data_IF_905920569052
#
_entry.id   IF_905920569052
#
_cell.length_a   1.000
_cell.length_b   1.000
_cell.length_c   1.000
_cell.angle_alpha   90.00
_cell.angle_beta   90.00
_cell.angle_gamma   90.00
#
_symmetry.space_group_name_H-M   'P 1'
#
loop_
_entity.id
_entity.type
_entity.pdbx_description
1 polymer ?
#
# COMPACT_ATOMS: atom_id res chain seq x y z
N UNK A 1 -34.70 11.72 -10.34
CA UNK A 1 -34.63 10.30 -11.43
C UNK A 1 -34.12 11.45 -12.52
N UNK A 2 -32.55 11.01 -12.95
CA UNK A 2 -32.04 11.90 -14.37
C UNK A 2 -33.12 11.68 -15.38
N UNK A 3 -33.04 12.67 -15.77
CA UNK A 3 -33.64 12.80 -17.02
C UNK A 3 -32.79 13.19 -18.10
N UNK A 4 -31.67 13.64 -18.35
CA UNK A 4 -30.61 13.45 -19.49
C UNK A 4 -30.56 12.01 -19.68
N UNK A 5 -30.28 11.66 -20.74
CA UNK A 5 -29.56 10.42 -21.52
C UNK A 5 -28.36 10.16 -21.11
N UNK A 6 -27.27 11.19 -20.59
CA UNK A 6 -25.85 11.11 -20.08
C UNK A 6 -26.02 10.57 -18.73
N UNK A 7 -27.08 11.07 -18.22
CA UNK A 7 -27.07 11.27 -17.09
C UNK A 7 -27.51 9.38 -16.09
N UNK A 8 -28.78 8.84 -17.26
CA UNK A 8 -28.87 7.87 -17.09
C UNK A 8 -27.72 6.33 -17.43
N UNK A 9 -27.28 6.79 -18.56
CA UNK A 9 -26.17 6.19 -19.09
C UNK A 9 -25.00 6.28 -17.83
N UNK A 10 -24.50 7.25 -16.82
CA UNK A 10 -23.58 7.67 -16.06
C UNK A 10 -24.45 6.72 -15.11
N UNK A 11 -25.31 6.39 -14.40
CA UNK A 11 -26.27 6.10 -13.44
C UNK A 11 -26.13 4.69 -13.67
N UNK A 12 -26.50 3.99 -14.48
CA UNK A 12 -26.50 2.48 -14.63
C UNK A 12 -24.79 2.36 -14.62
N UNK A 13 -23.83 2.61 -15.42
CA UNK A 13 -22.44 2.61 -14.99
C UNK A 13 -22.10 2.50 -13.36
N UNK A 14 -22.55 3.99 -12.83
CA UNK A 14 -21.95 3.59 -11.38
C UNK A 14 -22.80 2.27 -10.67
N UNK A 15 -23.99 2.28 -10.63
CA UNK A 15 -24.55 1.25 -10.19
C UNK A 15 -23.47 -0.14 -10.22
N UNK A 16 -23.07 0.23 -11.82
CA UNK A 16 -22.50 -1.75 -12.03
C UNK A 16 -20.89 -1.61 -10.98
N UNK A 17 -20.52 -0.28 -11.06
CA UNK A 17 -18.70 0.07 -10.46
C UNK A 17 -19.50 -0.03 -8.81
N UNK A 18 -20.72 0.46 -8.17
CA UNK A 18 -20.77 0.31 -6.88
C UNK A 18 -20.69 -1.29 -6.51
N UNK A 19 -21.59 -2.05 -7.31
CA UNK A 19 -21.37 -3.06 -6.95
C UNK A 19 -19.91 -3.89 -6.96
N UNK A 20 -19.41 -3.79 -8.05
CA UNK A 20 -18.03 -4.40 -8.04
C UNK A 20 -17.18 -3.53 -7.16
N UNK A 21 -17.64 -2.44 -6.29
CA UNK A 21 -16.98 -1.92 -5.05
C UNK A 21 -16.98 -2.73 -3.80
N UNK A 22 -18.59 -2.75 -3.99
CA UNK A 22 -18.96 -3.81 -2.64
C UNK A 22 -18.46 -5.04 -2.51
N UNK A 23 -18.15 -5.43 -3.56
CA UNK A 23 -17.79 -7.02 -3.72
C UNK A 23 -16.15 -7.28 -2.79
N UNK A 24 -15.85 -6.38 -3.85
CA UNK A 24 -14.31 -5.94 -2.66
C UNK A 24 -14.28 -5.47 -1.38
N UNK A 25 -15.15 -4.50 -0.93
CA UNK A 25 -15.20 -4.11 0.19
C UNK A 25 -15.33 -5.32 0.98
N UNK A 26 -16.01 -6.53 0.62
CA UNK A 26 -16.89 -7.48 1.12
C UNK A 26 -15.45 -8.62 1.19
N UNK A 27 -14.72 -8.54 0.32
CA UNK A 27 -13.65 -9.88 0.03
C UNK A 27 -12.11 -9.39 1.64
N UNK A 28 -12.63 -8.01 1.40
CA UNK A 28 -11.64 -7.36 1.78
C UNK A 28 -11.40 -7.76 3.54
N UNK A 29 -13.09 -7.07 4.04
CA UNK A 29 -13.08 -6.96 5.12
C UNK A 29 -13.07 -9.01 5.98
N UNK A 30 -13.56 -9.62 4.58
CA UNK A 30 -13.59 -11.11 5.10
C UNK A 30 -11.95 -11.84 5.47
N UNK A 31 -11.03 -11.53 4.41
CA UNK A 31 -9.95 -11.75 4.70
C UNK A 31 -8.77 -11.31 5.72
N UNK A 32 -9.28 -9.89 6.60
CA UNK A 32 -8.86 -9.49 7.24
C UNK A 32 -9.47 -10.10 8.90
N UNK A 33 -10.60 -10.27 8.31
CA UNK A 33 -11.39 -11.55 9.46
C UNK A 33 -10.53 -12.48 9.72
N UNK A 34 -10.26 -13.17 8.68
CA UNK A 34 -9.71 -14.63 8.65
C UNK A 34 -8.60 -14.81 9.31
N UNK A 35 -7.93 -13.42 8.37
CA UNK A 35 -6.04 -13.17 9.04
C UNK A 35 -5.63 -13.20 10.42
N UNK A 36 -7.06 -12.33 10.97
CA UNK A 36 -7.15 -11.70 13.02
C UNK A 36 -7.41 -13.32 13.40
N UNK A 37 -8.22 -13.92 12.76
CA UNK A 37 -8.84 -15.21 13.03
C UNK A 37 -7.42 -16.05 13.48
N UNK A 38 -7.39 -16.62 12.29
CA UNK A 38 -5.74 -17.44 12.35
C UNK A 38 -4.41 -17.19 12.11
N UNK A 39 -4.18 -15.59 12.48
CA UNK A 39 -2.36 -15.24 12.71
C UNK A 39 -1.90 -16.15 12.05
N UNK A 40 -2.29 -16.63 11.19
CA UNK A 40 -1.17 -17.44 10.02
C UNK A 40 -0.57 -16.57 9.31
N UNK A 41 0.90 -17.04 8.59
CA UNK A 41 1.29 -16.55 7.78
C UNK A 41 0.72 -16.30 6.29
N UNK A 42 -0.02 -17.43 6.22
CA UNK A 42 -0.62 -17.21 4.85
C UNK A 42 -1.48 -16.77 4.80
N UNK A 43 -2.15 -16.61 5.60
CA UNK A 43 -3.58 -15.87 5.80
C UNK A 43 -3.80 -14.14 5.65
N UNK A 44 -2.25 -13.78 7.01
CA UNK A 44 -2.37 -12.65 6.59
C UNK A 44 -1.39 -11.84 4.93
N UNK A 45 -0.68 -12.96 4.53
CA UNK A 45 -0.17 -12.23 3.30
C UNK A 45 -1.58 -12.46 2.39
N UNK A 46 -2.67 -13.08 2.27
CA UNK A 46 -3.52 -13.21 1.76
C UNK A 46 -4.81 -11.83 2.03
N UNK A 47 -4.08 -11.54 3.16
CA UNK A 47 -5.01 -10.05 3.72
C UNK A 47 -4.28 -8.69 3.02
N UNK A 48 -2.89 -9.22 3.16
CA UNK A 48 -1.88 -8.03 2.73
C UNK A 48 -2.27 -7.46 0.93
N UNK A 49 -2.27 -8.70 0.38
CA UNK A 49 -2.82 -8.61 -1.13
C UNK A 49 -4.16 -8.14 -1.45
N UNK A 50 -5.09 -8.28 -0.59
CA UNK A 50 -6.32 -7.40 -0.71
C UNK A 50 -6.86 -6.62 -0.40
N UNK A 51 -5.78 -6.18 0.70
CA UNK A 51 -5.48 -4.64 0.84
C UNK A 51 -4.76 -3.56 -0.18
N UNK A 52 -4.01 -3.97 -0.71
CA UNK A 52 -3.51 -3.53 -2.04
C UNK A 52 -3.64 -3.72 -3.13
N UNK A 53 -4.60 -4.61 -3.65
CA UNK A 53 -5.76 -4.47 -4.52
C UNK A 53 -6.61 -3.36 -4.21
N UNK A 54 -7.27 -3.53 -3.21
CA UNK A 54 -8.14 -2.58 -2.90
C UNK A 54 -7.70 -0.77 -2.36
N UNK A 55 -6.41 -0.89 -2.26
CA UNK A 55 -5.77 0.72 -2.08
C UNK A 55 -5.66 0.91 -4.13
N UNK A 56 -5.34 -0.19 -4.83
CA UNK A 56 -4.82 0.21 -6.01
C UNK A 56 -6.23 0.74 -6.83
N UNK A 57 -7.48 -0.06 -6.70
CA UNK A 57 -8.43 0.72 -7.11
C UNK A 57 -9.19 1.71 -6.44
N UNK A 58 -8.87 2.15 -5.16
CA UNK A 58 -8.90 3.71 -4.85
C UNK A 58 -10.34 3.44 -4.09
N UNK A 59 -10.27 2.13 -3.78
CA UNK A 59 -11.91 1.57 -2.84
C UNK A 59 -11.10 2.43 -1.22
N UNK A 60 -10.26 2.41 -0.70
CA UNK A 60 -9.72 3.06 0.25
C UNK A 60 -8.18 3.20 -0.18
N UNK A 61 -8.12 4.16 0.96
CA UNK A 61 -6.96 5.22 1.25
C UNK A 61 -5.44 4.81 1.00
N UNK A 62 -4.74 5.06 0.71
CA UNK A 62 -3.16 4.37 0.58
C UNK A 62 -3.00 4.59 2.24
N UNK A 63 -3.08 5.47 3.16
CA UNK A 63 -2.85 5.75 4.23
C UNK A 63 -3.63 4.64 5.37
N UNK A 64 -5.01 4.45 4.89
CA UNK A 64 -5.85 3.41 5.59
C UNK A 64 -5.69 1.71 5.08
N UNK A 65 -4.85 1.95 3.50
CA UNK A 65 -4.01 0.59 3.61
C UNK A 65 -2.33 0.20 4.24
N UNK A 66 -2.49 1.43 4.28
CA UNK A 66 -0.35 1.49 5.29
C UNK A 66 -1.06 1.20 6.46
N UNK A 67 -1.88 1.75 7.51
CA UNK A 67 -2.34 1.33 8.50
C UNK A 67 -2.54 -0.21 8.70
N UNK A 68 -3.60 -0.88 7.78
CA UNK A 68 -4.21 -2.14 8.07
C UNK A 68 -2.86 -2.93 7.52
N UNK A 69 -2.07 -2.40 7.13
CA UNK A 69 -0.93 -3.51 6.79
C UNK A 69 0.12 -4.06 7.68
N UNK A 70 0.02 -2.50 8.32
CA UNK A 70 0.92 -2.29 9.54
C UNK A 70 0.44 -3.43 10.65
N UNK A 71 -1.19 -3.40 10.95
CA UNK A 71 -1.38 -4.27 12.13
C UNK A 71 -1.63 -5.73 11.56
N UNK A 72 -1.74 -5.96 10.17
CA UNK A 72 -2.26 -7.40 9.95
C UNK A 72 -0.10 -7.99 9.68
N UNK A 73 0.88 -7.13 10.00
CA UNK A 73 2.12 -7.89 9.75
C UNK A 73 2.60 -7.98 11.56
N UNK A 74 2.05 -7.29 12.26
CA UNK A 74 1.83 -7.31 13.84
C UNK A 74 1.42 -8.51 14.16
N UNK A 75 0.51 -8.92 13.32
CA UNK A 75 -0.51 -10.48 13.79
C UNK A 75 -0.37 -11.76 13.30
N UNK A 76 0.96 -11.27 12.13
CA UNK A 76 2.03 -12.74 12.03
C UNK A 76 2.61 -12.76 12.85
N UNK A 77 2.83 -14.02 13.65
CA UNK A 77 3.63 -14.21 14.24
C UNK A 77 5.07 -14.14 13.35
N UNK A 78 6.03 -13.58 13.57
CA UNK A 78 6.97 -13.39 12.82
C UNK A 78 8.19 -15.32 12.88
N UNK A 79 7.53 -15.58 11.64
CA UNK A 79 8.14 -16.83 11.57
C UNK A 79 9.88 -16.04 11.07
N UNK A 80 10.23 -16.08 13.13
CA UNK A 80 12.03 -15.86 12.69
C UNK A 80 12.51 -16.84 12.12
N UNK A 81 12.32 -16.87 10.78
CA UNK A 81 13.59 -17.84 9.99
C UNK A 81 15.11 -17.47 10.53
N UNK A 82 15.90 -17.97 10.59
CA UNK A 82 16.87 -17.43 10.93
C UNK A 82 18.08 -16.74 9.63
N UNK A 83 17.36 -17.23 8.85
CA UNK A 83 17.95 -16.18 7.68
C UNK A 83 17.27 -14.80 7.41
N UNK A 84 16.36 -14.65 7.75
CA UNK A 84 15.71 -13.02 7.71
C UNK A 84 16.56 -12.11 8.67
N UNK A 85 16.80 -12.74 10.22
CA UNK A 85 18.00 -12.14 10.73
C UNK A 85 18.64 -11.30 10.41
N UNK A 86 19.55 -11.99 9.50
CA UNK A 86 21.05 -11.72 8.96
C UNK A 86 20.35 -10.48 7.54
N UNK A 87 19.20 -10.63 6.73
CA UNK A 87 18.83 -9.63 5.88
C UNK A 87 18.52 -8.53 6.39
N UNK A 88 18.14 -8.52 7.62
CA UNK A 88 17.56 -6.91 8.85
C UNK A 88 18.66 -6.31 8.45
N UNK A 89 19.75 -6.68 9.18
CA UNK A 89 20.99 -6.61 9.63
C UNK A 89 21.31 -5.33 8.20
N UNK A 90 21.03 -5.88 7.27
CA UNK A 90 21.55 -5.24 6.11
C UNK A 90 20.61 -3.76 5.46
N UNK A 91 20.41 -3.57 6.72
CA UNK A 91 19.31 -2.97 6.16
C UNK A 91 20.29 -1.27 6.64
N UNK A 92 20.17 -0.25 6.65
CA UNK A 92 21.01 0.40 7.10
C UNK A 92 20.31 1.87 6.32
N UNK A 93 20.47 1.96 6.34
CA UNK A 93 20.22 2.78 6.25
C UNK A 93 20.43 3.59 6.00
N UNK A 94 20.61 3.89 5.74
CA UNK A 94 20.47 4.85 5.47
C UNK A 94 20.61 5.72 5.19
N UNK A 95 20.63 6.18 5.09
CA UNK A 95 20.69 6.77 4.98
C UNK A 95 20.87 7.84 4.08
N UNK A 96 20.92 8.02 3.88
CA UNK A 96 21.13 8.52 3.70
C UNK A 96 21.07 9.22 3.28
N UNK A 97 21.63 9.91 3.13
CA UNK A 97 21.22 11.10 2.74
C UNK A 97 22.06 11.82 2.00
N UNK A 98 22.07 12.09 2.04
CA UNK A 98 22.56 12.55 1.42
C UNK A 98 22.83 13.49 1.33
N UNK A 99 22.74 13.73 1.09
CA UNK A 99 23.55 14.55 0.60
C UNK A 99 23.82 15.19 0.14
N UNK A 100 24.09 15.33 -0.10
CA UNK A 100 23.90 16.32 -0.54
C UNK A 100 24.91 16.56 -1.25
N UNK A 101 25.04 17.33 -1.24
CA UNK A 101 25.80 17.73 -1.84
C UNK A 101 26.27 18.08 -2.20
N UNK A 102 26.27 18.77 -2.80
CA UNK A 102 26.26 19.94 -3.24
C UNK A 102 26.95 20.10 -3.57
N UNK A 103 27.52 20.45 -3.94
CA UNK A 103 27.67 20.80 -4.79
C UNK A 103 28.58 21.82 -4.89
N UNK A 104 28.53 21.95 -4.81
CA UNK A 104 29.30 23.03 -5.33
C UNK A 104 29.92 23.51 -6.44
N UNK A 105 30.06 24.04 -6.74
CA UNK A 105 30.08 24.47 -7.20
C UNK A 105 31.09 25.23 -7.31
N UNK A 106 31.53 25.37 -7.48
CA UNK A 106 31.96 25.84 -8.13
C UNK A 106 32.55 26.81 -9.09
N UNK A 107 33.31 27.10 -8.98
CA UNK A 107 33.03 27.98 -9.48
C UNK A 107 34.14 28.18 -9.74
N UNK A 108 34.53 28.57 -10.08
CA UNK A 108 35.27 29.31 -10.91
C UNK A 108 35.64 29.76 -11.12
N UNK A 109 36.37 31.11 -11.38
CA UNK A 109 36.70 31.09 -11.84
C UNK A 109 37.03 31.84 -12.08
N UNK A 110 37.44 32.05 -12.63
CA UNK A 110 37.59 32.04 -12.90
C UNK A 110 38.53 33.36 -13.07
N UNK A 111 38.78 33.92 -13.85
CA UNK A 111 39.56 34.41 -14.08
C UNK A 111 39.82 35.03 -14.32
N UNK A 112 40.31 35.61 -14.88
CA UNK A 112 40.54 35.97 -15.12
C UNK A 112 41.59 37.13 -15.75
N UNK A 113 41.93 37.50 -15.56
CA UNK A 113 42.69 38.15 -16.30
C UNK A 113 42.81 38.81 -17.01
#
# INVERSE_FOLDING_TARGET
MPVIKSAIKKLRQDRKKEKQNDQIRELLKSAIRAAKKAKTGKSVTTAISKVDKAAKLNIIHENKAARLKSSLSKLAKPVRSKVADKTVDSKPSKKAPAKASKSTTPKKKAASK
#
